data_IF_395818376998
#
_entry.id   IF_395818376998
#
_cell.length_a   1.000
_cell.length_b   1.000
_cell.length_c   1.000
_cell.angle_alpha   90.00
_cell.angle_beta   90.00
_cell.angle_gamma   90.00
#
_symmetry.space_group_name_H-M   'P 1'
#
loop_
_entity.id
_entity.type
_entity.pdbx_description
1 polymer ?
#
# COMPACT_ATOMS: atom_id res chain seq x y z
N UNK A 1 -16.49 -19.95 -5.57
CA UNK A 1 -17.14 -18.84 -5.00
C UNK A 1 -16.21 -17.54 -4.32
N UNK A 2 -16.57 -16.42 -4.92
CA UNK A 2 -16.02 -15.14 -4.72
C UNK A 2 -17.03 -14.77 -3.52
N UNK A 3 -15.99 -14.86 -1.92
CA UNK A 3 -16.77 -14.66 -1.11
C UNK A 3 -16.42 -12.39 -1.06
N UNK A 4 -15.45 -12.12 -1.50
CA UNK A 4 -15.26 -10.58 -1.82
C UNK A 4 -14.67 -10.23 -3.04
N UNK A 5 -15.81 -9.05 -3.50
CA UNK A 5 -15.14 -8.66 -4.91
C UNK A 5 -14.78 -6.79 -4.29
N UNK A 6 -13.50 -6.39 -4.35
CA UNK A 6 -12.75 -5.42 -4.44
C UNK A 6 -12.96 -4.73 -5.75
N UNK A 7 -13.18 -3.31 -5.89
CA UNK A 7 -13.12 -2.75 -7.10
C UNK A 7 -12.35 -1.27 -7.05
N UNK A 8 -11.47 -1.32 -7.85
CA UNK A 8 -10.66 -0.44 -8.07
C UNK A 8 -8.91 -1.31 -7.83
N UNK A 9 -8.15 -1.04 -8.18
CA UNK A 9 -6.94 -1.87 -8.66
C UNK A 9 -5.72 -0.47 -8.07
N UNK A 10 -6.23 0.56 -7.24
CA UNK A 10 -5.16 1.33 -6.64
C UNK A 10 -4.48 0.80 -5.64
N UNK A 11 -3.60 1.64 -4.84
CA UNK A 11 -2.93 1.37 -3.29
C UNK A 11 -3.98 0.77 -2.23
N UNK A 12 -4.98 1.22 -2.02
CA UNK A 12 -6.25 0.85 -1.09
C UNK A 12 -6.64 -0.54 -1.27
N UNK A 13 -7.18 -0.43 -2.98
CA UNK A 13 -7.89 -1.76 -3.19
C UNK A 13 -7.01 -3.15 -3.03
N UNK A 14 -5.64 -2.88 -3.62
CA UNK A 14 -4.97 -3.48 -3.86
C UNK A 14 -4.65 -4.36 -2.28
N UNK A 15 -4.18 -3.15 -1.04
CA UNK A 15 -3.96 -3.74 0.19
C UNK A 15 -5.24 -4.62 0.74
N UNK A 16 -6.33 -3.86 0.33
CA UNK A 16 -7.77 -4.56 0.82
C UNK A 16 -7.78 -5.70 0.56
N UNK A 17 -7.65 -5.65 -0.74
CA UNK A 17 -7.92 -6.94 -1.85
C UNK A 17 -6.93 -8.25 -0.94
N UNK A 18 -5.57 -7.98 -0.58
CA UNK A 18 -4.83 -9.18 -0.40
C UNK A 18 -4.94 -8.99 1.36
N UNK A 19 -5.72 -8.39 2.30
CA UNK A 19 -5.48 -7.99 3.51
C UNK A 19 -6.74 -9.03 3.82
N UNK A 20 -7.81 -9.17 3.07
CA UNK A 20 -9.16 -9.80 2.94
C UNK A 20 -8.15 -11.62 2.43
N UNK A 21 -7.87 -11.81 1.57
CA UNK A 21 -6.96 -12.61 1.19
C UNK A 21 -6.09 -13.82 2.04
N UNK A 22 -5.76 -12.83 2.84
CA UNK A 22 -4.83 -13.11 3.78
C UNK A 22 -5.51 -13.80 5.36
N UNK A 23 -6.71 -13.26 5.46
CA UNK A 23 -7.75 -13.63 6.42
C UNK A 23 -8.59 -15.07 5.47
N UNK A 24 -8.30 -15.37 4.49
CA UNK A 24 -8.47 -16.81 3.95
C UNK A 24 -10.09 -16.29 3.20
N UNK A 25 -10.45 -15.18 2.57
CA UNK A 25 -11.47 -15.38 1.97
C UNK A 25 -10.98 -15.30 0.04
N UNK A 26 -12.17 -15.95 -0.41
CA UNK A 26 -11.55 -15.60 -2.00
C UNK A 26 -12.05 -14.68 -2.14
N UNK A 27 -10.80 -13.79 -3.26
CA UNK A 27 -11.22 -12.12 -3.52
C UNK A 27 -11.31 -12.09 -4.96
N UNK A 28 -11.75 -11.08 -5.05
CA UNK A 28 -11.64 -10.70 -6.68
C UNK A 28 -11.28 -9.23 -6.57
N UNK A 29 -10.52 -8.56 -7.40
CA UNK A 29 -9.84 -7.49 -7.59
C UNK A 29 -10.37 -7.25 -9.15
N UNK A 30 -11.44 -6.00 -9.25
CA UNK A 30 -12.00 -5.40 -10.20
C UNK A 30 -11.00 -4.00 -10.55
N UNK A 31 -10.58 -4.15 -11.35
CA UNK A 31 -9.48 -2.57 -11.89
C UNK A 31 -9.95 -2.42 -13.52
N UNK A 32 -10.58 -1.04 -14.04
CA UNK A 32 -10.60 -1.16 -15.02
C UNK A 32 -9.74 -0.50 -16.60
N UNK A 33 -8.66 -0.50 -15.86
CA UNK A 33 -7.54 -0.01 -16.18
C UNK A 33 -6.24 -1.37 -17.13
N UNK A 34 -6.16 -1.54 -17.60
CA UNK A 34 -4.95 -2.44 -17.89
C UNK A 34 -4.12 -3.00 -17.19
N UNK A 35 -3.76 -1.90 -16.64
CA UNK A 35 -2.58 -2.10 -15.17
C UNK A 35 -2.85 -1.73 -14.09
N UNK A 36 -2.28 -1.96 -13.10
CA UNK A 36 -2.89 -1.70 -10.85
C UNK A 36 -1.98 -0.61 -11.04
N UNK A 37 -2.44 -0.05 -10.18
CA UNK A 37 -1.53 1.20 -9.46
C UNK A 37 -0.92 2.25 -10.21
N UNK A 38 -2.05 2.46 -11.21
CA UNK A 38 -1.76 3.93 -12.14
C UNK A 38 -1.81 4.94 -11.48
N UNK A 39 -1.83 5.48 -9.99
CA UNK A 39 -1.73 6.52 -9.43
C UNK A 39 -0.57 6.63 -9.00
N UNK A 40 -0.25 5.48 -8.03
CA UNK A 40 1.47 4.77 -7.91
C UNK A 40 2.61 5.31 -8.27
N UNK A 41 2.39 5.04 -10.21
CA UNK A 41 3.32 5.15 -10.89
C UNK A 41 3.61 7.08 -10.91
N UNK A 42 2.60 7.82 -10.18
CA UNK A 42 2.98 9.28 -10.96
C UNK A 42 2.82 9.70 -9.47
N UNK A 43 2.67 9.48 -8.36
CA UNK A 43 3.18 9.97 -7.08
C UNK A 43 5.11 9.75 -6.73
N UNK A 44 5.43 11.01 -5.91
CA UNK A 44 6.76 11.03 -5.74
C UNK A 44 7.49 11.37 -6.78
N UNK A 45 7.29 11.78 -8.04
CA UNK A 45 7.43 12.06 -9.54
C UNK A 45 8.35 10.65 -9.89
N UNK A 46 6.92 9.78 -9.64
CA UNK A 46 7.24 8.46 -10.79
C UNK A 46 8.56 7.70 -9.78
N UNK A 47 8.66 8.03 -8.63
CA UNK A 47 9.40 7.24 -7.26
C UNK A 47 8.35 6.39 -6.58
N UNK A 48 7.23 7.60 -6.49
CA UNK A 48 6.43 6.81 -5.42
C UNK A 48 6.60 6.95 -3.88
N UNK A 49 6.24 7.99 -3.04
CA UNK A 49 6.54 8.03 -2.33
C UNK A 49 5.43 7.07 -1.39
N UNK A 50 6.23 6.13 -0.30
CA UNK A 50 5.03 4.97 -0.17
C UNK A 50 4.34 5.18 1.24
N UNK A 51 5.47 6.37 2.44
CA UNK A 51 4.82 5.97 3.37
C UNK A 51 5.79 7.52 4.23
N UNK A 52 5.66 8.33 5.05
CA UNK A 52 6.35 8.71 5.91
C UNK A 52 7.22 8.27 7.33
N UNK A 53 9.02 8.57 7.61
CA UNK A 53 9.22 7.43 8.54
C UNK A 53 8.90 8.48 9.73
N UNK A 54 7.43 7.80 10.34
CA UNK A 54 7.11 8.88 11.88
C UNK A 54 6.49 7.74 12.50
N UNK A 55 5.86 8.73 13.72
CA UNK A 55 4.94 7.90 14.87
C UNK A 55 3.45 7.76 14.43
N UNK A 56 2.82 6.99 14.60
CA UNK A 56 1.13 7.31 14.64
C UNK A 56 0.79 8.52 15.24
N UNK A 57 1.56 8.84 16.25
CA UNK A 57 1.08 10.48 16.52
C UNK A 57 1.23 11.40 16.02
N UNK A 58 2.75 11.65 14.96
CA UNK A 58 2.79 12.64 13.97
C UNK A 58 1.88 12.39 12.86
N UNK A 59 1.70 11.72 13.02
CA UNK A 59 0.46 11.13 11.67
C UNK A 59 -0.57 11.76 11.86
N UNK A 60 -1.29 11.30 13.21
CA UNK A 60 -2.37 12.03 13.27
C UNK A 60 -2.51 13.68 13.57
N UNK A 61 -1.04 13.85 14.42
CA UNK A 61 -1.08 15.69 14.12
C UNK A 61 -0.82 16.60 13.24
N UNK A 62 -0.46 15.43 12.33
CA UNK A 62 -0.25 16.18 10.50
C UNK A 62 -1.42 16.31 9.79
N UNK A 63 -3.14 15.56 10.63
CA UNK A 63 -3.78 15.47 9.46
C UNK A 63 -4.64 16.34 10.25
N UNK A 64 -5.24 17.81 9.23
CA UNK A 64 -6.05 19.00 9.39
C UNK A 64 -7.32 18.92 10.13
N UNK A 65 -7.97 17.60 9.57
CA UNK A 65 -9.28 17.30 10.05
C UNK A 65 -9.53 15.86 10.47
N UNK A 66 -10.39 15.62 11.42
CA UNK A 66 -11.12 14.78 11.71
C UNK A 66 -9.56 13.55 12.00
N UNK A 67 -8.86 13.38 12.49
CA UNK A 67 -7.60 12.74 12.84
C UNK A 67 -7.98 11.16 13.68
N UNK A 68 -8.81 11.79 13.99
CA UNK A 68 -9.47 10.28 15.38
C UNK A 68 -10.09 9.44 14.63
N UNK A 69 -10.81 10.04 13.36
CA UNK A 69 -11.51 8.91 12.52
C UNK A 69 -9.90 7.96 11.92
N UNK A 70 -8.78 8.34 11.74
CA UNK A 70 -7.39 7.26 11.43
C UNK A 70 -6.93 7.02 12.29
N UNK A 71 -7.50 6.96 13.73
CA UNK A 71 -6.30 6.21 15.13
C UNK A 71 -6.47 4.73 14.73
N UNK A 72 -7.76 3.71 14.73
CA UNK A 72 -7.98 2.46 14.98
C UNK A 72 -7.05 2.16 13.75
N UNK A 73 -7.22 2.64 12.40
CA UNK A 73 -6.63 2.14 11.13
C UNK A 73 -4.56 2.58 11.01
N UNK A 74 -4.42 3.63 11.81
CA UNK A 74 -2.98 3.68 11.97
C UNK A 74 -2.12 2.84 13.31
N UNK A 75 -3.29 2.66 14.18
CA UNK A 75 -2.61 1.75 15.11
C UNK A 75 -2.32 0.62 14.34
N UNK A 76 -3.02 -0.06 13.53
CA UNK A 76 -3.04 -1.63 13.15
C UNK A 76 -2.18 -1.68 11.99
N UNK A 77 -2.22 -1.05 11.28
CA UNK A 77 -1.14 -0.59 10.28
C UNK A 77 -0.11 0.57 9.91
N UNK A 78 0.51 1.41 11.55
CA UNK A 78 1.37 2.23 11.55
C UNK A 78 2.50 2.23 10.31
N UNK A 79 3.05 3.87 9.78
CA UNK A 79 4.20 3.62 8.61
C UNK A 79 5.16 2.75 9.16
N UNK A 80 5.71 2.22 10.16
CA UNK A 80 6.81 1.13 10.02
C UNK A 80 5.86 -0.48 9.59
N UNK A 81 4.70 -0.43 9.77
CA UNK A 81 4.36 -1.49 9.27
C UNK A 81 4.48 -1.47 7.75
N UNK A 82 4.17 -0.54 7.03
CA UNK A 82 3.96 -0.40 5.71
C UNK A 82 5.64 -0.42 5.07
N UNK A 83 6.65 0.02 5.96
CA UNK A 83 8.00 -0.27 5.48
C UNK A 83 8.26 -1.30 5.89
N UNK A 84 7.79 -2.35 6.78
CA UNK A 84 8.29 -3.59 6.48
C UNK A 84 7.93 -4.64 5.95
N UNK A 85 6.59 -4.18 5.28
CA UNK A 85 5.42 -4.86 4.50
C UNK A 85 6.63 -4.95 3.14
N UNK A 86 6.94 -3.87 2.81
CA UNK A 86 7.78 -4.06 1.24
C UNK A 86 8.82 -4.28 1.69
N UNK A 87 9.68 -4.26 2.27
CA UNK A 87 10.93 -4.92 2.94
C UNK A 87 10.82 -6.71 2.90
N UNK A 88 9.90 -6.90 3.27
CA UNK A 88 9.45 -8.08 3.31
C UNK A 88 9.26 -8.81 2.12
N UNK A 89 8.53 -7.94 1.03
CA UNK A 89 8.47 -8.22 -0.35
C UNK A 89 9.47 -7.89 -0.97
N UNK A 90 11.20 -7.89 0.02
CA UNK A 90 11.92 -7.94 -1.53
C UNK A 90 11.98 -6.12 -2.14
N UNK A 91 11.45 -5.23 -1.59
CA UNK A 91 11.92 -3.72 -1.78
C UNK A 91 12.58 -2.94 -1.07
N UNK A 92 13.78 -2.89 -1.32
CA UNK A 92 14.46 -1.93 -0.18
C UNK A 92 13.90 -0.65 0.03
N UNK A 93 13.92 0.15 0.69
CA UNK A 93 13.52 1.41 0.72
C UNK A 93 15.01 2.40 1.53
N UNK A 94 14.56 3.62 1.62
CA UNK A 94 15.31 4.62 2.18
C UNK A 94 14.67 6.08 2.26
N UNK A 95 14.99 6.58 3.64
CA UNK A 95 14.23 7.91 3.59
C UNK A 95 14.76 8.98 3.48
N UNK A 96 14.40 9.94 3.10
CA UNK A 96 14.55 11.51 2.09
C UNK A 96 14.42 11.87 3.25
N UNK A 97 15.12 13.48 3.01
CA UNK A 97 14.36 14.59 3.77
C UNK A 97 12.89 14.93 3.51
N UNK A 98 12.68 15.43 4.96
CA UNK A 98 10.97 15.24 5.82
C UNK A 98 10.60 13.99 5.93
N UNK A 99 11.51 13.10 6.18
CA UNK A 99 11.15 11.48 6.76
C UNK A 99 10.27 10.91 5.45
N UNK A 100 10.11 10.85 4.61
CA UNK A 100 9.31 10.72 2.97
C UNK A 100 10.62 9.44 2.86
N UNK A 101 9.70 7.94 2.64
CA UNK A 101 9.88 6.72 2.28
C UNK A 101 9.78 6.56 0.86
N UNK A 102 10.80 6.24 0.00
CA UNK A 102 10.90 6.26 -1.01
C UNK A 102 11.78 4.74 -1.30
N UNK A 103 10.94 3.33 -2.47
CA UNK A 103 11.64 2.72 -3.16
C UNK A 103 13.69 2.82 -3.25
N UNK A 104 14.23 2.47 -2.71
CA UNK A 104 16.07 2.91 -2.79
C UNK A 104 15.95 2.51 -4.45
N UNK A 105 15.63 2.03 -5.51
CA UNK A 105 15.53 1.90 -6.83
C UNK A 105 15.19 3.43 -7.23
N UNK A 106 14.34 4.55 -6.95
CA UNK A 106 13.21 5.39 -7.17
C UNK A 106 12.54 4.89 -8.21
N UNK A 107 12.05 3.91 -8.56
CA UNK A 107 11.24 3.17 -9.88
C UNK A 107 9.56 2.57 -8.54
N UNK A 108 8.92 3.48 -8.98
CA UNK A 108 7.32 3.51 -8.79
C UNK A 108 6.92 1.89 -9.03
N UNK A 109 7.42 1.80 -10.01
CA UNK A 109 7.20 0.31 -10.86
C UNK A 109 7.39 -0.95 -9.70
N UNK A 110 8.52 -0.55 -8.97
CA UNK A 110 9.27 -1.82 -7.75
C UNK A 110 8.02 -2.01 -6.87
N UNK A 111 7.37 -0.89 -6.52
CA UNK A 111 6.61 -0.93 -5.11
C UNK A 111 4.96 -1.98 -5.93
N UNK A 112 4.58 -1.22 -7.20
CA UNK A 112 3.69 -1.98 -7.91
C UNK A 112 3.82 -3.69 -8.02
N UNK A 113 4.85 -3.79 -8.40
CA UNK A 113 5.00 -5.41 -8.85
C UNK A 113 5.13 -6.03 -7.27
N UNK A 114 5.88 -5.40 -6.42
CA UNK A 114 5.57 -6.16 -5.07
C UNK A 114 3.96 -6.69 -4.60
N UNK A 115 3.32 -4.96 -4.39
CA UNK A 115 1.46 -5.49 -4.40
C UNK A 115 1.39 -6.65 -5.31
N UNK A 116 1.57 -6.84 -6.95
CA UNK A 116 0.77 -7.73 -7.76
C UNK A 116 1.48 -8.59 -7.30
N UNK A 117 2.76 -9.34 -6.74
CA UNK A 117 3.16 -10.45 -6.58
C UNK A 117 2.73 -10.90 -5.79
N UNK A 118 2.83 -10.12 -4.52
CA UNK A 118 1.78 -10.63 -3.49
C UNK A 118 0.60 -11.05 -3.27
N UNK A 119 -0.38 -9.75 -3.99
CA UNK A 119 -2.27 -10.42 -4.80
C UNK A 119 -1.94 -12.23 -5.64
N UNK A 120 -0.52 -12.05 -6.20
CA UNK A 120 -0.70 -13.35 -6.74
C UNK A 120 -0.29 -14.72 -5.63
N UNK A 121 0.38 -14.34 -4.88
CA UNK A 121 0.73 -15.68 -3.75
C UNK A 121 -0.45 -15.66 -3.00
N UNK A 122 -1.28 -14.56 -2.83
CA UNK A 122 -2.83 -14.66 -1.57
C UNK A 122 -3.63 -15.51 -2.93
N UNK A 123 -3.34 -15.42 -4.07
CA UNK A 123 -4.34 -16.26 -5.34
C UNK A 123 -5.47 -15.25 -5.50
N UNK A 124 -5.51 -13.99 -5.03
CA UNK A 124 -6.27 -12.91 -5.83
C UNK A 124 -6.88 -12.97 -6.87
N UNK A 125 -7.86 -12.86 -7.49
CA UNK A 125 -8.71 -13.12 -8.90
C UNK A 125 -8.17 -11.25 -9.55
N UNK A 126 -7.28 -11.36 -10.07
CA UNK A 126 -7.66 -9.51 -11.10
C UNK A 126 -8.03 -9.60 -12.23
#
# INVERSE_FOLDING_TARGET
MTDIIVVGGGAAGMMAALTAAQGGASVALLERNPKLGRKLYITGKGRCNVTNHCSVQEVLDSTPRNSRFLYGAMTRTPPAWVEDFFRQEGVPLKVERGNRVFPESDRAADIIDALFHALRRSRVRV
#
